data_IF_894496041643
#
_entry.id   IF_894496041643
#
_cell.length_a   1.000
_cell.length_b   1.000
_cell.length_c   1.000
_cell.angle_alpha   90.00
_cell.angle_beta   90.00
_cell.angle_gamma   90.00
#
_symmetry.space_group_name_H-M   'P 1'
#
loop_
_entity.id
_entity.type
_entity.pdbx_description
1 polymer ?
#
# COMPACT_ATOMS: atom_id res chain seq x y z
N UNK A 1 0.50 -9.23 -22.08
CA UNK A 1 -1.27 -9.77 -22.12
C UNK A 1 -1.47 -8.89 -20.84
N UNK A 2 -1.75 -7.80 -20.73
CA UNK A 2 -2.38 -7.03 -19.18
C UNK A 2 -3.36 -7.81 -18.87
N UNK A 3 -4.00 -8.20 -17.70
CA UNK A 3 -5.01 -9.17 -17.60
C UNK A 3 -6.34 -8.51 -17.36
N UNK A 4 -7.39 -8.80 -18.06
CA UNK A 4 -8.63 -8.40 -17.85
C UNK A 4 -8.94 -7.70 -16.62
N UNK A 5 -8.67 -8.47 -15.51
CA UNK A 5 -8.91 -8.87 -14.06
C UNK A 5 -8.53 -7.17 -13.38
N UNK A 6 -7.30 -6.83 -13.91
CA UNK A 6 -6.63 -5.91 -13.68
C UNK A 6 -7.01 -4.26 -13.82
N UNK A 7 -7.75 -4.24 -14.98
CA UNK A 7 -8.20 -3.19 -15.67
C UNK A 7 -9.39 -2.94 -14.79
N UNK A 8 -10.22 -3.62 -14.56
CA UNK A 8 -11.45 -3.65 -13.53
C UNK A 8 -10.98 -3.28 -11.98
N UNK A 9 -10.32 -3.80 -11.39
CA UNK A 9 -9.37 -2.94 -10.28
C UNK A 9 -9.04 -1.40 -10.15
N UNK A 10 -8.71 -1.74 -11.07
CA UNK A 10 -8.13 0.39 -11.28
C UNK A 10 -9.58 1.05 -11.25
N UNK A 11 -10.22 0.54 -12.39
CA UNK A 11 -11.25 1.26 -12.79
C UNK A 11 -12.19 1.96 -11.57
N UNK A 12 -12.13 0.28 -10.44
CA UNK A 12 -13.03 0.26 -9.50
C UNK A 12 -12.47 1.34 -7.91
N UNK A 13 -11.07 1.54 -8.02
CA UNK A 13 -10.64 2.77 -7.17
C UNK A 13 -10.41 3.81 -7.41
N UNK A 14 -10.57 3.80 -9.05
CA UNK A 14 -10.45 5.40 -9.41
C UNK A 14 -11.66 5.82 -9.47
N UNK A 15 -12.67 4.80 -9.84
CA UNK A 15 -14.64 5.01 -9.87
C UNK A 15 -14.89 5.46 -8.54
N UNK A 16 -14.44 4.84 -7.67
CA UNK A 16 -14.28 5.21 -5.96
C UNK A 16 -13.73 6.56 -5.80
N UNK A 17 -12.51 7.05 -6.27
CA UNK A 17 -12.66 7.98 -5.61
C UNK A 17 -13.40 9.16 -6.46
N UNK A 18 -13.70 9.60 -7.67
CA UNK A 18 -14.36 10.10 -8.47
C UNK A 18 -15.92 10.24 -7.66
N UNK A 19 -16.51 9.10 -7.04
CA UNK A 19 -17.84 8.93 -6.59
C UNK A 19 -17.28 10.05 -5.21
N UNK A 20 -16.35 9.71 -4.42
CA UNK A 20 -16.74 10.24 -3.17
C UNK A 20 -16.58 12.28 -2.79
N UNK A 21 -15.51 12.40 -4.16
CA UNK A 21 -15.26 13.45 -4.51
C UNK A 21 -16.78 14.33 -5.14
N UNK A 22 -17.51 13.63 -5.43
CA UNK A 22 -19.04 14.11 -6.25
C UNK A 22 -19.96 14.07 -4.74
N UNK A 23 -19.99 13.19 -3.62
CA UNK A 23 -20.30 13.22 -2.60
C UNK A 23 -20.22 14.48 -1.85
N UNK A 24 -19.26 14.78 -2.01
CA UNK A 24 -18.49 15.89 -1.14
C UNK A 24 -19.36 17.18 -1.56
N UNK A 25 -19.25 17.03 -2.79
CA UNK A 25 -19.99 19.13 -3.29
C UNK A 25 -21.71 18.35 -3.62
N UNK A 26 -21.99 17.19 -2.67
CA UNK A 26 -23.60 17.25 -2.61
C UNK A 26 -24.24 18.40 -1.68
N UNK A 27 -23.93 19.22 -0.98
CA UNK A 27 -24.44 20.32 -0.11
C UNK A 27 -24.47 21.43 -1.13
N UNK A 28 -23.48 21.78 -1.78
CA UNK A 28 -23.22 22.34 -2.90
C UNK A 28 -23.73 22.59 -3.98
N UNK A 29 -24.40 20.97 -4.51
CA UNK A 29 -24.89 21.08 -5.32
C UNK A 29 -26.71 21.38 -5.39
N UNK A 30 -27.20 20.70 -4.17
CA UNK A 30 -28.21 20.84 -3.91
C UNK A 30 -28.94 22.43 -3.81
N UNK A 31 -27.89 23.12 -2.71
CA UNK A 31 -28.02 24.80 -2.74
C UNK A 31 -28.29 25.43 -4.18
N UNK A 32 -27.28 25.10 -5.13
CA UNK A 32 -27.49 25.52 -5.90
C UNK A 32 -28.85 25.06 -6.92
N UNK A 33 -28.58 24.31 -6.96
CA UNK A 33 -30.19 23.09 -7.75
C UNK A 33 -31.25 24.39 -6.97
N UNK A 34 -31.32 24.15 -5.45
CA UNK A 34 -32.45 24.78 -4.67
C UNK A 34 -32.80 26.43 -4.84
N UNK A 35 -31.54 26.87 -5.35
CA UNK A 35 -31.52 28.44 -5.35
C UNK A 35 -32.38 29.34 -6.77
N UNK A 36 -31.93 27.85 -7.49
CA UNK A 36 -32.54 28.05 -9.04
C UNK A 36 -34.29 28.24 -9.16
N UNK A 37 -35.02 27.19 -8.40
CA UNK A 37 -36.15 26.99 -8.20
C UNK A 37 -36.82 27.66 -6.61
N UNK A 38 -35.65 27.81 -6.25
CA UNK A 38 -36.84 28.95 -4.66
C UNK A 38 -36.71 29.91 -4.86
N UNK A 39 -36.18 30.98 -5.28
CA UNK A 39 -35.76 32.14 -5.37
C UNK A 39 -35.03 32.77 -4.42
N UNK A 40 -34.88 31.93 -3.51
CA UNK A 40 -33.91 32.09 -2.51
C UNK A 40 -32.78 32.27 -2.75
N UNK A 41 -31.54 32.92 -1.89
CA UNK A 41 -30.03 33.14 -2.17
C UNK A 41 -29.64 31.70 -1.83
N UNK A 42 -28.42 31.07 -2.69
CA UNK A 42 -26.95 30.09 -2.84
C UNK A 42 -27.33 30.60 -0.98
N UNK A 43 -26.64 31.24 -0.53
CA UNK A 43 -26.07 31.09 0.90
C UNK A 43 -27.18 30.94 1.84
N UNK A 44 -28.36 31.30 1.55
CA UNK A 44 -28.83 30.88 2.82
C UNK A 44 -29.58 29.53 2.36
N UNK A 45 -29.77 29.03 1.33
CA UNK A 45 -30.26 27.35 1.37
C UNK A 45 -28.63 26.62 2.14
N UNK A 46 -27.51 27.24 1.88
CA UNK A 46 -26.39 26.61 2.08
C UNK A 46 -26.30 26.31 3.95
N UNK A 47 -26.54 27.34 4.43
CA UNK A 47 -26.31 27.71 5.90
C UNK A 47 -27.76 27.40 6.20
N UNK A 48 -28.68 27.05 5.73
CA UNK A 48 -29.85 26.73 6.57
C UNK A 48 -29.81 24.82 6.70
N UNK A 49 -28.77 24.36 5.85
CA UNK A 49 -28.01 22.93 5.82
C UNK A 49 -28.12 22.61 7.59
N UNK A 50 -28.64 21.19 7.70
CA UNK A 50 -27.92 21.31 9.53
C UNK A 50 -26.39 20.90 9.98
N UNK A 51 -25.80 21.78 10.65
CA UNK A 51 -24.48 21.78 10.91
C UNK A 51 -23.75 20.08 10.67
N UNK A 52 -24.72 19.00 11.11
CA UNK A 52 -23.98 17.64 11.44
C UNK A 52 -23.37 16.97 9.96
N UNK A 53 -24.16 17.79 8.98
CA UNK A 53 -24.07 17.22 7.37
C UNK A 53 -22.58 17.77 7.10
N UNK A 54 -21.97 19.01 7.14
CA UNK A 54 -20.85 19.33 7.70
C UNK A 54 -19.58 18.67 8.00
N UNK A 55 -20.24 18.40 9.55
CA UNK A 55 -19.29 17.24 10.35
C UNK A 55 -19.17 16.18 9.67
N UNK A 56 -20.38 15.35 8.71
CA UNK A 56 -20.23 14.34 8.00
C UNK A 56 -18.82 14.76 6.74
N UNK A 57 -19.24 15.40 6.14
CA UNK A 57 -17.88 15.43 5.32
C UNK A 57 -16.43 15.86 5.76
N UNK A 58 -16.37 16.41 7.00
CA UNK A 58 -14.92 16.50 7.43
C UNK A 58 -14.41 15.38 7.89
N UNK A 59 -15.48 14.39 8.12
CA UNK A 59 -15.40 12.49 8.89
C UNK A 59 -14.34 12.15 7.12
N UNK A 60 -15.53 12.25 6.18
CA UNK A 60 -15.52 11.79 4.89
C UNK A 60 -13.65 11.77 4.48
N UNK A 61 -13.43 13.63 4.40
CA UNK A 61 -12.57 14.13 4.06
C UNK A 61 -11.15 13.60 4.55
N UNK A 62 -11.28 13.38 5.73
CA UNK A 62 -10.24 12.67 6.86
C UNK A 62 -10.01 11.55 6.93
N UNK A 63 -10.96 10.76 6.43
CA UNK A 63 -10.81 8.95 6.05
C UNK A 63 -10.25 9.18 4.34
N UNK A 64 -10.54 9.73 3.63
CA UNK A 64 -10.09 9.77 2.33
C UNK A 64 -8.57 10.11 2.49
N UNK A 65 -8.23 11.39 2.88
CA UNK A 65 -6.84 11.28 3.12
C UNK A 65 -5.72 10.47 3.88
N UNK A 66 -6.56 9.85 4.67
CA UNK A 66 -5.76 8.61 5.41
C UNK A 66 -5.52 7.49 3.94
N UNK A 67 -6.64 7.31 3.40
CA UNK A 67 -6.53 6.09 2.59
C UNK A 67 -5.18 6.49 1.00
N UNK A 68 -5.41 7.80 0.71
CA UNK A 68 -4.31 8.66 0.07
C UNK A 68 -3.07 8.30 0.49
N UNK A 69 -2.62 8.65 1.79
CA UNK A 69 -1.51 8.32 2.23
C UNK A 69 -1.53 7.45 2.56
N UNK A 70 -2.15 5.70 2.82
CA UNK A 70 -2.16 4.52 3.04
C UNK A 70 -1.77 3.95 1.47
N UNK A 71 -2.26 4.50 0.32
CA UNK A 71 -2.35 4.04 -1.32
C UNK A 71 -0.90 4.86 -1.79
N UNK A 72 0.01 5.50 -1.39
CA UNK A 72 1.02 6.60 -1.59
C UNK A 72 1.92 5.58 -1.75
N UNK A 73 2.71 5.49 -3.07
CA UNK A 73 4.04 4.41 -3.50
C UNK A 73 3.35 2.98 -3.44
N UNK A 74 2.10 2.38 -3.43
CA UNK A 74 1.46 1.44 -4.36
C UNK A 74 2.19 1.54 -6.09
N UNK A 75 3.05 1.31 -6.67
CA UNK A 75 3.45 1.13 -7.90
C UNK A 75 2.48 0.27 -8.04
N UNK A 76 1.91 0.10 -9.29
CA UNK A 76 0.70 -0.97 -9.39
C UNK A 76 1.59 -1.69 -10.55
N UNK A 77 3.28 -2.02 -10.58
CA UNK A 77 3.99 -2.29 -11.49
C UNK A 77 4.08 -4.07 -11.10
N UNK A 78 4.03 -4.81 -12.34
CA UNK A 78 4.67 -6.12 -12.40
C UNK A 78 5.96 -6.57 -12.01
N UNK A 79 6.58 -5.15 -11.10
CA UNK A 79 8.05 -5.23 -10.43
C UNK A 79 8.73 -6.80 -10.47
N UNK A 80 7.79 -7.69 -9.51
CA UNK A 80 8.47 -9.16 -9.60
C UNK A 80 8.02 -9.41 -10.39
N UNK A 81 8.01 -9.70 -11.84
CA UNK A 81 7.84 -10.94 -13.09
C UNK A 81 8.86 -10.90 -13.45
N UNK A 82 10.23 -11.16 -12.59
CA UNK A 82 11.22 -11.52 -13.28
C UNK A 82 11.08 -13.13 -13.57
N UNK A 83 11.66 -13.22 -15.12
CA UNK A 83 11.62 -14.58 -16.18
C UNK A 83 12.57 -15.28 -14.99
N UNK A 84 13.34 -14.67 -14.71
CA UNK A 84 14.74 -15.36 -14.25
C UNK A 84 14.67 -16.03 -13.08
N UNK A 85 15.49 -17.31 -12.95
CA UNK A 85 14.84 -18.18 -11.72
C UNK A 85 15.90 -17.57 -10.50
N UNK A 86 15.23 -17.29 -9.47
CA UNK A 86 16.14 -16.98 -8.39
C UNK A 86 16.20 -18.22 -7.73
N UNK A 87 17.34 -17.78 -6.73
CA UNK A 87 17.78 -18.67 -5.40
C UNK A 87 17.71 -17.96 -4.56
N UNK A 88 17.37 -18.97 -3.31
CA UNK A 88 17.09 -17.81 -1.81
C UNK A 88 18.99 -17.87 -1.41
N UNK A 89 19.50 -17.06 -0.77
CA UNK A 89 20.58 -16.96 -0.25
C UNK A 89 20.72 -16.48 1.16
N UNK A 90 19.92 -15.83 1.67
CA UNK A 90 20.13 -15.16 3.13
C UNK A 90 18.54 -15.21 3.54
N UNK A 91 18.18 -14.24 4.68
CA UNK A 91 17.15 -13.39 5.72
C UNK A 91 17.28 -12.57 5.61
N UNK A 92 16.35 -11.90 5.67
CA UNK A 92 16.25 -10.60 6.24
C UNK A 92 15.15 -10.49 7.45
N UNK A 93 15.52 -10.31 9.06
CA UNK A 93 14.81 -9.64 9.64
C UNK A 93 14.24 -8.39 9.84
N UNK A 94 12.94 -7.83 9.73
CA UNK A 94 12.64 -6.73 9.75
C UNK A 94 10.92 -7.20 9.63
N UNK A 95 10.62 -5.72 10.49
CA UNK A 95 8.91 -5.25 10.95
C UNK A 95 8.60 -6.70 11.52
N UNK A 96 9.24 -7.50 12.36
CA UNK A 96 8.88 -9.02 12.96
C UNK A 96 8.88 -9.79 11.84
N UNK A 97 9.04 -9.44 10.98
CA UNK A 97 8.43 -10.38 9.99
C UNK A 97 10.21 -11.16 9.40
N UNK A 98 10.08 -12.02 8.82
CA UNK A 98 11.43 -12.97 8.20
C UNK A 98 11.07 -12.59 6.47
N UNK A 99 11.90 -11.73 5.54
CA UNK A 99 12.39 -11.45 4.31
C UNK A 99 13.29 -12.53 3.84
N UNK A 100 13.26 -13.25 2.60
CA UNK A 100 13.88 -14.04 1.60
C UNK A 100 14.86 -13.16 1.52
N UNK A 101 15.73 -13.10 1.27
CA UNK A 101 16.36 -12.72 -0.10
C UNK A 101 17.42 -13.70 -0.91
N UNK A 102 16.90 -13.28 -2.21
CA UNK A 102 16.81 -13.71 -3.44
C UNK A 102 18.24 -13.20 -4.62
N UNK A 103 18.84 -14.37 -4.84
CA UNK A 103 19.65 -13.69 -5.96
C UNK A 103 19.31 -14.51 -7.50
N UNK A 104 19.76 -14.07 -8.76
CA UNK A 104 19.37 -14.76 -9.81
C UNK A 104 20.35 -15.73 -9.62
N UNK A 105 19.79 -17.34 -10.10
CA UNK A 105 20.65 -18.79 -9.70
C UNK A 105 21.52 -18.63 -10.27
N UNK A 106 22.35 -18.17 -11.51
CA UNK A 106 23.43 -17.78 -12.17
C UNK A 106 24.82 -17.58 -11.51
N UNK A 107 24.62 -16.61 -10.90
CA UNK A 107 24.98 -15.26 -10.14
C UNK A 107 25.66 -16.51 -9.09
N UNK A 108 27.28 -16.32 -8.88
CA UNK A 108 27.84 -16.84 -7.63
C UNK A 108 27.15 -16.03 -6.10
N UNK A 109 27.36 -17.12 -5.53
CA UNK A 109 26.94 -16.53 -4.43
C UNK A 109 28.06 -15.67 -3.51
N UNK A 110 28.68 -14.60 -4.01
CA UNK A 110 29.51 -13.72 -2.96
C UNK A 110 29.15 -12.47 -2.22
N UNK A 111 29.86 -12.05 -1.74
CA UNK A 111 28.96 -10.73 -0.81
C UNK A 111 28.86 -9.68 -2.01
N UNK A 112 29.61 -9.36 -2.66
CA UNK A 112 29.66 -8.12 -3.70
C UNK A 112 28.14 -8.51 -4.96
N UNK A 113 28.20 -9.82 -5.13
CA UNK A 113 27.10 -9.88 -5.84
C UNK A 113 25.45 -10.18 -5.65
N UNK A 114 25.72 -10.71 -4.15
CA UNK A 114 24.32 -10.55 -3.44
C UNK A 114 24.23 -9.02 -3.41
N UNK A 115 24.95 -8.00 -2.99
CA UNK A 115 24.78 -6.57 -2.81
C UNK A 115 24.50 -6.04 -4.01
N UNK A 116 24.41 -6.27 -5.36
CA UNK A 116 24.77 -5.73 -6.46
C UNK A 116 23.35 -6.66 -7.28
N UNK A 117 23.15 -7.68 -6.89
CA UNK A 117 21.85 -8.53 -7.54
C UNK A 117 21.05 -8.78 -6.53
N UNK A 118 20.75 -8.84 -5.50
CA UNK A 118 19.48 -8.65 -4.62
C UNK A 118 18.02 -8.39 -5.14
N UNK A 119 17.08 -9.71 -4.54
CA UNK A 119 15.96 -9.14 -4.76
C UNK A 119 15.57 -9.55 -3.13
N UNK A 120 14.15 -8.84 -2.98
CA UNK A 120 13.34 -9.20 -1.75
C UNK A 120 12.43 -9.22 -2.21
N UNK A 121 11.68 -10.67 -2.12
CA UNK A 121 9.98 -11.17 -2.46
C UNK A 121 9.25 -10.75 -1.72
N UNK A 122 7.65 -10.01 -2.29
CA UNK A 122 6.71 -9.16 -1.27
C UNK A 122 6.17 -10.43 -0.29
N UNK A 123 6.87 -11.55 -0.32
CA UNK A 123 5.87 -12.09 0.51
C UNK A 123 6.17 -12.91 1.54
N UNK A 124 6.69 -12.06 2.77
CA UNK A 124 7.51 -12.47 4.16
C UNK A 124 7.16 -13.38 4.45
N UNK A 125 7.78 -14.46 5.58
CA UNK A 125 7.30 -15.27 6.52
C UNK A 125 7.40 -14.53 7.64
N UNK A 126 6.67 -15.82 8.91
CA UNK A 126 6.60 -15.18 9.74
C UNK A 126 7.72 -16.01 10.52
N UNK A 127 8.52 -15.20 11.68
CA UNK A 127 9.33 -15.65 12.56
C UNK A 127 8.98 -16.66 13.67
N UNK A 128 7.98 -17.22 13.50
CA UNK A 128 7.77 -18.30 14.47
C UNK A 128 7.67 -19.72 13.85
N UNK A 129 6.26 -19.27 12.88
CA UNK A 129 6.29 -20.88 12.21
C UNK A 129 6.64 -21.00 10.80
N UNK A 130 7.66 -20.00 10.51
CA UNK A 130 8.73 -19.77 9.04
C UNK A 130 7.96 -20.00 7.74
N UNK A 131 6.52 -19.91 8.00
CA UNK A 131 4.61 -20.18 7.12
C UNK A 131 4.73 -18.60 6.18
N UNK A 132 4.77 -18.40 4.85
CA UNK A 132 4.39 -17.34 3.88
C UNK A 132 3.26 -16.59 4.51
N UNK A 133 3.23 -15.36 5.07
CA UNK A 133 2.13 -14.47 5.23
C UNK A 133 1.50 -13.97 4.04
N UNK A 134 -0.13 -14.27 4.58
CA UNK A 134 -1.48 -13.68 3.65
C UNK A 134 -1.36 -12.18 4.06
N UNK A 135 -1.17 -11.66 2.76
CA UNK A 135 -1.46 -10.11 2.97
C UNK A 135 -3.06 -9.51 2.83
N UNK A 136 -3.65 -8.68 3.69
CA UNK A 136 -4.68 -8.41 3.10
C UNK A 136 -4.89 -6.65 3.50
N UNK A 137 -5.60 -6.39 2.33
CA UNK A 137 -5.39 -4.73 1.94
C UNK A 137 -7.34 -4.85 2.86
N UNK A 138 -7.18 -3.78 4.12
CA UNK A 138 -8.58 -3.60 5.27
C UNK A 138 -8.61 -2.17 4.89
N UNK A 139 -9.88 -1.58 4.52
CA UNK A 139 -10.33 -0.20 4.68
C UNK A 139 -9.02 0.60 5.20
N UNK A 140 -9.02 0.73 6.43
CA UNK A 140 -7.75 1.70 7.21
C UNK A 140 -6.20 1.14 7.65
N UNK A 141 -5.86 0.05 6.98
CA UNK A 141 -4.62 -0.43 7.44
C UNK A 141 -4.50 -1.66 6.80
N UNK A 142 -3.35 -2.40 6.55
CA UNK A 142 -2.87 -3.51 5.85
C UNK A 142 -2.42 -4.75 7.08
N UNK A 143 -3.04 -5.91 7.10
CA UNK A 143 -2.82 -7.00 7.80
C UNK A 143 -1.72 -8.00 7.15
N UNK A 144 -0.38 -8.16 7.97
CA UNK A 144 -0.25 -9.37 7.40
C UNK A 144 -0.63 -10.84 8.69
N UNK A 145 -0.93 -12.22 7.99
CA UNK A 145 -1.56 -12.76 8.70
C UNK A 145 -0.41 -14.71 8.61
N UNK A 146 -0.18 -14.93 10.14
CA UNK A 146 0.17 -16.66 9.64
C UNK A 146 -0.61 -17.52 9.88
N UNK A 147 -1.70 -18.30 8.97
CA UNK A 147 -2.33 -19.44 8.92
C UNK A 147 -2.25 -20.31 10.04
N UNK A 148 -0.95 -20.61 10.07
CA UNK A 148 -0.24 -21.52 11.17
C UNK A 148 -0.34 -21.41 12.68
N UNK A 149 0.18 -20.32 12.92
CA UNK A 149 0.42 -19.64 14.47
C UNK A 149 -0.51 -18.41 14.38
N UNK A 150 -1.29 -18.06 13.87
CA UNK A 150 -2.17 -17.08 14.48
C UNK A 150 -1.25 -15.68 14.71
N UNK A 151 -0.13 -15.31 13.89
CA UNK A 151 0.43 -14.02 14.21
C UNK A 151 -0.04 -13.06 13.21
N UNK A 152 -0.58 -11.87 14.05
CA UNK A 152 -0.88 -10.95 13.15
C UNK A 152 -0.13 -9.99 13.06
N UNK A 153 -0.08 -8.85 12.06
CA UNK A 153 0.75 -7.64 12.02
C UNK A 153 0.34 -6.87 11.18
N UNK A 154 -0.31 -5.69 11.91
CA UNK A 154 -0.90 -4.38 11.61
C UNK A 154 0.19 -3.41 10.95
N UNK A 155 0.14 -2.88 9.64
CA UNK A 155 0.53 -2.27 9.95
C UNK A 155 0.31 -1.15 8.38
N UNK A 156 0.71 0.52 8.50
CA UNK A 156 0.17 2.02 7.30
C UNK A 156 0.58 1.43 6.20
N UNK A 157 1.79 1.20 6.01
CA UNK A 157 2.69 0.83 4.93
C UNK A 157 1.89 0.06 4.01
N UNK A 158 1.69 0.41 2.19
CA UNK A 158 1.64 -0.74 1.31
C UNK A 158 2.64 -1.50 1.36
N UNK A 159 2.15 -2.70 0.76
CA UNK A 159 3.48 -4.12 0.59
C UNK A 159 4.99 -3.21 -0.48
N UNK A 160 4.49 -2.63 -0.81
CA UNK A 160 5.73 -2.01 -1.83
C UNK A 160 6.60 -1.52 -0.77
N UNK A 161 6.12 -0.74 -0.09
CA UNK A 161 6.58 0.43 1.24
C UNK A 161 7.31 -0.23 1.89
N UNK A 162 6.57 -1.32 2.35
CA UNK A 162 7.06 -1.97 3.14
C UNK A 162 7.98 -2.91 2.67
N UNK A 163 8.63 -3.19 1.29
CA UNK A 163 9.27 -4.56 0.83
C UNK A 163 10.84 -3.25 0.22
N UNK A 164 10.43 -2.13 0.16
CA UNK A 164 11.35 -1.22 -0.29
C UNK A 164 12.21 -0.48 1.15
N UNK A 165 11.61 -0.53 1.90
CA UNK A 165 12.20 -0.53 3.28
C UNK A 165 13.21 -1.34 3.82
N UNK A 166 13.03 -2.76 3.79
CA UNK A 166 13.33 -3.95 3.73
C UNK A 166 14.83 -3.59 2.87
N UNK A 167 14.51 -3.72 1.59
CA UNK A 167 15.36 -3.57 0.44
C UNK A 167 16.58 -2.52 1.37
N UNK A 168 16.52 -0.85 1.40
CA UNK A 168 17.12 -0.25 2.03
C UNK A 168 17.88 -0.55 3.14
N UNK A 169 17.31 -1.27 4.33
CA UNK A 169 18.01 -1.78 5.16
C UNK A 169 18.86 -2.82 5.02
N UNK A 170 18.49 -3.59 4.21
CA UNK A 170 19.28 -4.43 3.82
C UNK A 170 20.58 -4.18 3.08
N UNK A 171 20.22 -3.48 2.52
CA UNK A 171 21.44 -2.75 1.06
C UNK A 171 22.52 -2.10 2.66
N UNK A 172 22.17 -1.26 3.55
CA UNK A 172 22.79 -0.41 4.63
C UNK A 172 23.57 -1.79 5.64
N UNK A 173 23.07 -2.91 5.71
CA UNK A 173 23.76 -3.87 6.64
C UNK A 173 24.96 -4.66 5.64
N UNK A 174 24.52 -5.02 4.25
CA UNK A 174 25.36 -5.45 3.66
C UNK A 174 26.36 -4.49 3.39
N UNK A 175 26.57 -3.37 2.96
CA UNK A 175 27.45 -2.02 2.86
C UNK A 175 28.25 -1.80 3.79
N UNK A 176 27.84 -2.09 5.45
CA UNK A 176 28.47 -2.08 6.46
C UNK A 176 29.24 -3.67 6.68
N UNK A 177 28.68 -4.71 6.02
CA UNK A 177 29.71 -5.73 6.20
C UNK A 177 31.23 -5.87 5.46
N UNK A 178 30.74 -5.55 4.17
CA UNK A 178 31.60 -4.73 3.07
C UNK A 178 32.83 -4.06 3.60
N UNK A 179 32.43 -3.18 4.48
CA UNK A 179 33.37 -2.19 4.87
C UNK A 179 34.15 -2.52 6.35
N UNK A 180 33.89 -3.44 6.87
CA UNK A 180 34.57 -4.39 7.93
C UNK A 180 34.84 -5.74 7.44
N UNK A 181 35.37 -6.09 6.48
CA UNK A 181 35.83 -7.02 5.65
C UNK A 181 37.15 -6.24 4.81
N UNK A 182 36.97 -4.93 4.54
CA UNK A 182 38.46 -4.24 3.65
C UNK A 182 39.47 -4.06 5.01
#
# INVERSE_FOLDING_TARGET
>A
MVNKKYKEIILSESIRGFFNIIIAFIPVIYAGISSIFTTSSFEKILFDIPWYIYLLFVIIAIVVKIRLKMNEGKTDILKHWHVVHYKKVCFANAFDMKWDVEIPKDEPVNLINVYNNFDIPPKPKCEKCNVKLDYQDNFLWYTYDCFNCSFKKRTWQCLEKVTDHVNEVFSAKLEDHIKKKK
#
